data_IF_684064632733
#
_entry.id   IF_684064632733
#
_cell.length_a   1.000
_cell.length_b   1.000
_cell.length_c   1.000
_cell.angle_alpha   90.00
_cell.angle_beta   90.00
_cell.angle_gamma   90.00
#
_symmetry.space_group_name_H-M   'P 1'
#
loop_
_entity.id
_entity.type
_entity.pdbx_description
1 polymer ?
#
# COMPACT_ATOMS: atom_id res chain seq x y z
N UNK A 1 -24.41 -0.12 9.92
CA UNK A 1 -24.27 1.12 8.99
C UNK A 1 -22.53 0.94 8.21
N UNK A 2 -22.17 1.26 7.49
CA UNK A 2 -20.88 0.44 7.25
C UNK A 2 -20.23 1.98 7.24
N UNK A 3 -18.95 2.50 8.09
CA UNK A 3 -18.40 3.97 7.92
C UNK A 3 -17.95 4.41 6.52
N UNK A 4 -18.36 6.00 6.20
CA UNK A 4 -17.87 6.41 5.13
C UNK A 4 -16.31 6.46 4.88
N UNK A 5 -15.95 6.09 3.50
CA UNK A 5 -14.80 6.83 3.59
C UNK A 5 -13.84 8.08 4.07
N UNK A 6 -14.67 8.95 4.24
CA UNK A 6 -13.91 9.67 4.82
C UNK A 6 -13.86 9.93 6.58
N UNK A 7 -14.77 8.70 7.37
CA UNK A 7 -15.18 8.31 8.40
C UNK A 7 -13.47 7.50 8.75
N UNK A 8 -13.67 7.02 7.60
CA UNK A 8 -12.09 6.11 7.93
C UNK A 8 -10.59 6.60 7.37
N UNK A 9 -10.85 7.69 6.82
CA UNK A 9 -9.64 8.28 6.53
C UNK A 9 -9.81 9.18 7.86
N UNK A 10 -10.88 9.64 8.46
CA UNK A 10 -10.50 10.84 9.91
C UNK A 10 -9.81 9.54 10.78
N UNK A 11 -10.36 8.41 10.78
CA UNK A 11 -9.70 7.70 12.27
C UNK A 11 -8.71 7.09 11.46
N UNK A 12 -7.96 7.11 10.50
CA UNK A 12 -6.85 6.99 10.53
C UNK A 12 -5.80 8.27 10.83
N UNK A 13 -6.55 8.91 10.20
CA UNK A 13 -5.18 10.14 10.56
C UNK A 13 -5.47 10.38 12.13
N UNK A 14 -6.28 10.43 12.49
CA UNK A 14 -6.43 10.20 14.38
C UNK A 14 -5.36 9.27 14.80
N UNK A 15 -5.04 8.19 14.54
CA UNK A 15 -4.73 7.50 14.68
C UNK A 15 -2.89 7.97 14.53
N UNK A 16 -2.51 8.16 13.21
CA UNK A 16 -1.49 9.26 12.91
C UNK A 16 -0.10 10.39 13.73
N UNK A 17 -1.97 10.88 14.66
CA UNK A 17 -1.74 12.17 14.93
C UNK A 17 -1.22 11.82 16.22
N UNK A 18 -2.43 10.78 16.82
CA UNK A 18 -1.83 9.73 18.18
C UNK A 18 -0.64 9.68 18.48
N UNK A 19 0.23 8.72 17.35
CA UNK A 19 1.56 8.67 17.41
C UNK A 19 2.41 9.72 17.21
N UNK A 20 2.19 10.59 16.55
CA UNK A 20 3.11 12.09 16.40
C UNK A 20 3.11 12.71 17.92
N UNK A 21 2.03 12.67 18.32
CA UNK A 21 1.76 13.18 19.87
C UNK A 21 2.44 12.72 21.10
N UNK A 22 2.50 11.60 20.81
CA UNK A 22 3.08 10.43 21.63
C UNK A 22 4.87 10.17 21.80
N UNK A 23 5.22 10.44 20.32
CA UNK A 23 6.41 11.08 19.61
C UNK A 23 7.29 11.96 20.68
N UNK A 24 6.49 12.98 20.34
CA UNK A 24 6.80 14.60 20.79
C UNK A 24 6.66 14.74 22.58
N UNK A 25 5.82 13.55 22.95
CA UNK A 25 6.04 13.69 24.31
C UNK A 25 7.08 12.29 24.93
N UNK A 26 8.22 12.20 23.95
CA UNK A 26 9.30 11.54 24.41
C UNK A 26 8.96 10.02 24.46
N UNK A 27 8.14 9.62 23.95
CA UNK A 27 7.62 8.19 23.77
C UNK A 27 7.46 7.81 22.33
N UNK A 28 9.15 7.29 22.10
CA UNK A 28 9.85 7.35 20.95
C UNK A 28 9.63 5.63 20.91
N UNK A 29 9.14 4.93 20.51
CA UNK A 29 8.86 3.17 20.15
C UNK A 29 9.13 2.94 18.85
N UNK A 30 9.87 2.25 18.77
CA UNK A 30 9.66 1.70 17.25
C UNK A 30 8.32 0.87 16.73
N UNK A 31 7.57 1.43 17.44
CA UNK A 31 6.37 0.25 17.24
C UNK A 31 5.32 1.43 16.53
N UNK A 32 5.70 2.25 16.52
CA UNK A 32 4.74 3.65 15.84
C UNK A 32 4.58 3.41 14.17
N UNK A 33 5.86 2.98 13.77
CA UNK A 33 5.70 2.59 12.32
C UNK A 33 4.68 1.63 12.48
N UNK A 34 4.91 0.58 12.70
CA UNK A 34 3.80 -0.83 12.56
C UNK A 34 2.19 -0.41 12.83
N UNK A 35 2.22 0.82 14.06
CA UNK A 35 1.00 0.74 14.01
C UNK A 35 0.25 1.60 13.09
N UNK A 36 1.14 2.85 12.25
CA UNK A 36 0.37 3.36 11.22
C UNK A 36 0.42 2.45 10.16
N UNK A 37 1.30 1.51 10.15
CA UNK A 37 0.79 0.69 8.86
C UNK A 37 0.17 -0.24 8.76
N UNK A 38 -1.06 -0.56 10.08
CA UNK A 38 -2.15 -2.07 10.67
C UNK A 38 -3.00 -1.18 10.44
N UNK A 39 -2.95 0.03 10.26
CA UNK A 39 -4.05 1.34 11.04
C UNK A 39 -4.54 1.25 9.71
N UNK A 40 -4.08 1.75 8.37
CA UNK A 40 -4.10 1.84 7.38
C UNK A 40 -4.13 -0.10 6.10
N UNK A 41 -3.51 -0.75 6.64
CA UNK A 41 -3.71 -2.29 6.33
C UNK A 41 -5.23 -2.83 7.01
N UNK A 42 -6.07 -2.36 7.96
CA UNK A 42 -6.67 -3.30 8.68
C UNK A 42 -8.24 -1.86 8.17
N UNK A 43 -8.12 -0.94 8.13
CA UNK A 43 -9.21 0.36 8.25
C UNK A 43 -9.16 0.20 6.79
N UNK A 44 -8.33 0.51 5.52
CA UNK A 44 -8.53 0.92 4.51
C UNK A 44 -8.33 0.02 3.50
N UNK A 45 -7.20 -1.04 3.61
CA UNK A 45 -6.72 -2.41 2.61
C UNK A 45 -7.95 -3.21 2.28
N UNK A 46 -7.85 -3.86 3.44
CA UNK A 46 -8.90 -4.93 3.74
C UNK A 46 -10.19 -4.84 4.28
N UNK A 47 -10.46 -3.25 4.36
CA UNK A 47 -12.20 -3.42 4.96
C UNK A 47 -13.14 -4.01 3.94
N UNK A 48 -13.06 -4.49 2.55
CA UNK A 48 -14.02 -4.31 1.66
C UNK A 48 -13.83 -6.41 1.20
N UNK A 49 -12.31 -6.26 1.22
CA UNK A 49 -11.96 -7.51 0.41
C UNK A 49 -10.76 -8.43 1.08
N UNK A 50 -10.66 -9.79 1.17
CA UNK A 50 -9.56 -10.05 1.51
C UNK A 50 -8.33 -9.90 1.19
N UNK A 51 -7.04 -9.96 1.25
CA UNK A 51 -5.69 -9.80 1.00
C UNK A 51 -5.67 -10.04 -0.40
N UNK A 52 -5.78 -11.59 -0.36
CA UNK A 52 -5.32 -12.38 -1.81
C UNK A 52 -6.82 -12.34 -2.72
N UNK A 53 -7.96 -11.39 -2.69
CA UNK A 53 -9.11 -11.19 -3.31
C UNK A 53 -8.69 -11.24 -4.94
N UNK A 54 -9.98 -12.19 -5.60
CA UNK A 54 -9.32 -12.50 -7.06
C UNK A 54 -10.13 -10.43 -7.62
N UNK A 55 -10.50 -9.57 -6.98
CA UNK A 55 -10.91 -8.64 -7.20
C UNK A 55 -9.74 -7.47 -7.33
N UNK A 56 -9.08 -7.62 -6.75
CA UNK A 56 -7.58 -6.80 -6.55
C UNK A 56 -7.17 -7.01 -8.09
N UNK A 57 -6.09 -5.81 -8.11
CA UNK A 57 -5.56 -5.47 -9.49
C UNK A 57 -4.22 -7.05 -9.61
N UNK A 58 -4.18 -7.66 -10.60
CA UNK A 58 -3.17 -8.33 -10.28
C UNK A 58 -2.12 -8.03 -11.57
N UNK A 59 -0.79 -8.68 -11.79
CA UNK A 59 -0.11 -8.85 -12.84
C UNK A 59 -0.61 -9.84 -13.56
N UNK A 60 -0.61 -9.53 -14.88
CA UNK A 60 -0.98 -10.66 -15.91
C UNK A 60 -0.66 -11.90 -15.69
N UNK A 61 0.38 -12.23 -15.47
CA UNK A 61 0.76 -13.54 -14.58
C UNK A 61 0.40 -14.25 -13.52
N UNK A 62 0.02 -13.39 -12.39
CA UNK A 62 -0.65 -13.47 -11.04
C UNK A 62 -2.08 -14.07 -11.40
N UNK A 63 -2.74 -13.25 -12.48
CA UNK A 63 -4.41 -13.43 -13.04
C UNK A 63 -4.06 -14.96 -13.74
N UNK A 64 -3.47 -15.18 -14.28
CA UNK A 64 -3.25 -16.63 -15.34
C UNK A 64 -3.08 -17.85 -13.48
N UNK A 65 -2.02 -17.64 -12.78
CA UNK A 65 -1.48 -18.60 -12.22
C UNK A 65 -2.67 -18.07 -11.26
N UNK A 66 -3.53 -17.75 -10.94
CA UNK A 66 -4.91 -17.96 -9.92
C UNK A 66 -5.71 -18.51 -10.37
N UNK A 67 -6.39 -18.72 -12.10
CA UNK A 67 -6.95 -19.46 -13.00
C UNK A 67 -6.94 -21.11 -12.65
N UNK A 68 -5.93 -21.27 -12.79
CA UNK A 68 -5.34 -23.04 -11.92
C UNK A 68 -6.09 -23.48 -10.18
N UNK A 69 -6.42 -22.49 -9.48
CA UNK A 69 -6.82 -22.49 -8.60
C UNK A 69 -6.00 -22.31 -7.56
N UNK A 70 -4.70 -22.57 -7.44
CA UNK A 70 -3.36 -22.05 -6.81
C UNK A 70 -3.40 -20.81 -6.80
N UNK A 71 -2.80 -20.76 -5.32
CA UNK A 71 -2.73 -19.36 -4.48
C UNK A 71 -1.05 -19.38 -3.79
N UNK A 72 -0.57 -20.10 -3.82
CA UNK A 72 0.84 -21.03 -2.80
C UNK A 72 1.89 -19.26 -3.20
N UNK A 73 1.71 -19.40 -4.74
CA UNK A 73 3.04 -18.33 -5.08
C UNK A 73 2.38 -16.65 -5.05
N UNK A 74 1.10 -16.59 -4.98
CA UNK A 74 0.91 -15.43 -5.12
C UNK A 74 1.07 -14.87 -3.38
N UNK A 75 1.58 -13.45 -3.89
CA UNK A 75 2.12 -12.33 -2.94
C UNK A 75 0.90 -11.03 -2.93
N UNK A 76 0.43 -10.84 -1.86
CA UNK A 76 0.37 -9.05 -1.76
C UNK A 76 1.54 -8.08 -1.46
N UNK A 77 1.24 -7.07 -2.30
CA UNK A 77 2.02 -6.00 -2.63
C UNK A 77 1.50 -4.76 -2.70
N UNK A 78 2.05 -3.58 -2.45
CA UNK A 78 2.35 -2.35 -2.82
C UNK A 78 2.37 -1.55 -3.79
N UNK A 79 2.10 -1.11 -5.10
CA UNK A 79 2.40 -1.13 -6.63
C UNK A 79 3.57 0.11 -5.89
N UNK A 80 2.70 1.21 -5.48
CA UNK A 80 3.75 2.38 -4.41
C UNK A 80 4.03 1.68 -3.55
N UNK A 81 5.88 1.66 -2.87
CA UNK A 81 6.23 1.76 -1.77
C UNK A 81 5.86 2.00 -0.78
N UNK A 82 5.93 1.04 0.35
CA UNK A 82 5.50 2.02 1.94
C UNK A 82 5.97 3.22 2.37
N UNK A 83 7.75 2.72 2.02
CA UNK A 83 8.81 4.03 2.19
C UNK A 83 7.99 5.33 1.85
N UNK A 84 7.55 5.08 0.16
CA UNK A 84 6.79 6.56 -0.71
C UNK A 84 6.13 6.84 0.14
N UNK A 85 4.76 5.89 0.38
CA UNK A 85 3.59 6.60 0.52
C UNK A 85 3.19 7.15 2.27
N UNK A 86 4.36 6.38 2.99
CA UNK A 86 3.56 6.54 4.15
C UNK A 86 4.04 7.76 4.77
N UNK A 87 5.35 8.93 4.07
CA UNK A 87 5.76 9.81 4.66
C UNK A 87 4.42 10.94 4.58
N UNK A 88 3.99 10.72 3.16
CA UNK A 88 2.97 11.29 2.43
C UNK A 88 1.46 11.29 3.34
N UNK A 89 0.94 9.91 3.83
CA UNK A 89 -0.11 9.97 4.93
C UNK A 89 0.09 10.72 6.11
N UNK A 90 1.70 10.75 6.34
CA UNK A 90 2.54 11.40 7.82
C UNK A 90 1.34 12.53 7.58
N UNK A 91 2.16 13.34 6.38
CA UNK A 91 1.74 15.22 6.31
C UNK A 91 0.62 14.64 6.20
N UNK A 92 -0.39 14.44 5.55
CA UNK A 92 -1.92 14.35 5.27
C UNK A 92 -2.22 14.20 6.74
N UNK A 93 -2.08 14.31 8.00
CA UNK A 93 -2.18 14.10 9.37
C UNK A 93 -3.50 14.61 9.75
N UNK A 94 -3.34 15.82 9.46
CA UNK A 94 -3.89 17.07 9.87
C UNK A 94 -5.06 16.98 9.51
N UNK A 95 -5.62 16.78 8.51
CA UNK A 95 -6.70 17.28 7.59
C UNK A 95 -7.44 15.73 7.03
N UNK A 96 -8.39 15.09 7.21
CA UNK A 96 -9.60 13.71 7.39
C UNK A 96 -9.37 13.95 5.36
N UNK A 97 -9.09 14.79 4.83
CA UNK A 97 -9.92 15.22 3.30
C UNK A 97 -8.55 14.92 2.19
N UNK A 98 -7.42 15.43 2.86
CA UNK A 98 -6.40 15.27 2.31
C UNK A 98 -5.77 13.60 2.66
N UNK A 99 -6.19 13.59 3.89
CA UNK A 99 -5.56 11.68 4.11
C UNK A 99 -6.70 10.77 3.17
N UNK A 100 -7.77 10.90 2.94
CA UNK A 100 -8.37 10.41 2.03
C UNK A 100 -7.73 10.92 0.39
N UNK A 101 -7.76 12.05 0.40
CA UNK A 101 -6.90 11.96 -1.00
C UNK A 101 -5.54 11.32 -1.21
N UNK A 102 -5.19 11.33 -0.16
CA UNK A 102 -3.63 10.33 -0.15
C UNK A 102 -3.35 8.90 -0.26
N UNK A 103 -4.83 8.58 0.81
CA UNK A 103 -4.67 6.94 0.66
C UNK A 103 -5.52 6.24 -0.83
N UNK A 104 -6.41 7.09 -1.70
CA UNK A 104 -6.64 6.72 -2.61
C UNK A 104 -6.09 7.20 -3.61
N UNK A 105 -5.07 7.68 -3.33
CA UNK A 105 -3.61 7.90 -4.72
C UNK A 105 -2.62 7.38 -4.47
N UNK A 106 -2.44 7.21 -3.59
CA UNK A 106 -0.64 5.92 -3.11
C UNK A 106 -0.90 4.88 -2.36
N UNK A 107 -1.79 4.20 -1.61
CA UNK A 107 -2.26 3.05 -1.14
C UNK A 107 -2.97 2.78 -2.06
N UNK A 108 -2.31 1.50 -3.03
CA UNK A 108 -2.28 0.93 -4.17
C UNK A 108 -2.19 -0.79 -4.15
N UNK A 109 -3.04 -1.53 -3.62
CA UNK A 109 -2.80 -2.65 -3.57
C UNK A 109 -2.65 -3.36 -5.02
N UNK A 110 -1.90 -4.42 -4.95
CA UNK A 110 -1.89 -5.75 -6.12
C UNK A 110 -1.07 -6.83 -5.67
N UNK A 111 -1.70 -7.77 -6.65
CA UNK A 111 -1.35 -9.20 -6.64
C UNK A 111 0.28 -9.50 -7.70
N UNK A 112 0.93 -10.36 -6.91
CA UNK A 112 1.67 -10.35 -8.09
C UNK A 112 2.30 -11.86 -7.24
N UNK A 113 3.38 -12.56 -8.30
CA UNK A 113 4.11 -13.66 -7.93
C UNK A 113 4.63 -13.35 -7.45
N UNK A 114 5.29 -14.68 -6.38
CA UNK A 114 6.70 -14.49 -5.93
C UNK A 114 8.23 -14.23 -6.70
N UNK A 115 7.81 -15.09 -7.65
CA UNK A 115 8.95 -14.62 -8.63
C UNK A 115 9.17 -13.04 -9.49
N UNK A 116 7.71 -12.36 -9.09
CA UNK A 116 8.12 -10.89 -10.03
C UNK A 116 8.83 -10.40 -8.50
N UNK A 117 8.13 -10.47 -7.40
CA UNK A 117 8.79 -9.88 -6.16
C UNK A 117 10.43 -9.84 -5.96
N UNK A 118 10.56 -10.86 -6.28
CA UNK A 118 12.19 -11.53 -6.56
C UNK A 118 12.92 -11.24 -7.53
N UNK A 119 11.99 -10.44 -9.21
CA UNK A 119 12.92 -9.36 -10.00
C UNK A 119 12.95 -8.12 -9.66
N UNK A 120 11.94 -7.55 -8.85
CA UNK A 120 12.07 -6.34 -8.09
C UNK A 120 13.03 -6.22 -6.94
N UNK A 121 12.95 -7.11 -6.31
CA UNK A 121 13.93 -7.44 -5.07
C UNK A 121 15.33 -7.49 -5.97
N UNK A 122 15.84 -8.12 -7.10
CA UNK A 122 17.18 -8.18 -8.07
C UNK A 122 17.43 -6.47 -8.47
N UNK A 123 15.95 -6.03 -8.82
CA UNK A 123 16.68 -4.76 -9.40
C UNK A 123 16.53 -3.59 -8.06
N UNK A 124 16.69 -3.64 -6.67
CA UNK A 124 16.59 -2.56 -5.70
C UNK A 124 15.43 -1.92 -5.92
N UNK A 125 14.07 -2.74 -6.48
CA UNK A 125 13.08 -1.74 -6.42
C UNK A 125 11.69 -2.87 -5.39
N UNK A 126 12.54 -3.42 -4.88
CA UNK A 126 10.96 -3.90 -3.59
C UNK A 126 10.64 -2.70 -2.87
N UNK A 127 11.54 -1.42 -2.39
CA UNK A 127 11.34 -0.58 -1.86
C UNK A 127 11.25 0.91 -1.79
N UNK A 128 11.55 0.60 -3.53
CA UNK A 128 11.87 2.25 -3.91
C UNK A 128 10.83 2.55 -5.37
N UNK A 129 10.78 3.76 -5.49
CA UNK A 129 10.40 3.82 -7.17
C UNK A 129 11.66 3.96 -7.98
N UNK A 130 11.76 3.62 -9.45
CA UNK A 130 12.67 4.30 -10.39
C UNK A 130 13.02 5.55 -10.30
N UNK A 131 14.21 6.09 -10.42
CA UNK A 131 14.59 7.21 -10.48
C UNK A 131 14.01 8.14 -11.52
N UNK A 132 13.33 9.22 -11.22
CA UNK A 132 12.35 10.16 -11.93
C UNK A 132 11.02 9.36 -12.60
N UNK A 133 10.71 8.75 -11.58
CA UNK A 133 9.22 8.25 -11.56
C UNK A 133 8.50 8.90 -11.22
N UNK A 134 7.17 9.56 -11.19
CA UNK A 134 6.24 10.04 -10.22
C UNK A 134 5.89 9.24 -9.02
N UNK A 135 6.12 10.09 -7.62
CA UNK A 135 5.19 9.63 -6.53
C UNK A 135 4.57 8.40 -6.76
N UNK A 136 3.46 8.61 -7.71
CA UNK A 136 2.18 8.04 -7.52
C UNK A 136 2.07 7.18 -8.54
N UNK A 137 2.63 6.86 -9.54
CA UNK A 137 3.29 5.88 -10.71
C UNK A 137 2.84 4.11 -9.91
N UNK A 138 1.82 4.08 -9.78
CA UNK A 138 1.94 2.69 -9.40
C UNK A 138 2.17 1.78 -10.33
N UNK A 139 2.43 1.64 -11.68
CA UNK A 139 3.20 0.76 -13.17
C UNK A 139 4.40 1.16 -12.78
N UNK A 140 5.43 2.24 -12.58
CA UNK A 140 6.66 2.32 -12.56
C UNK A 140 7.40 1.30 -12.04
N UNK A 141 7.16 0.76 -11.21
CA UNK A 141 8.28 -0.58 -10.74
C UNK A 141 8.23 -1.44 -11.37
N UNK A 142 6.85 -1.80 -11.41
CA UNK A 142 6.58 -3.08 -12.48
C UNK A 142 7.22 -2.77 -13.86
N UNK A 143 6.97 -1.77 -14.58
CA UNK A 143 7.20 -1.58 -15.99
C UNK A 143 8.81 -1.64 -16.24
N UNK A 144 9.45 -0.87 -15.19
CA UNK A 144 11.29 -1.23 -15.41
C UNK A 144 11.87 -2.28 -15.38
N UNK A 145 11.22 -3.60 -14.78
CA UNK A 145 11.07 -4.60 -14.89
C UNK A 145 10.79 -6.01 -15.55
N UNK A 146 10.08 -5.15 -16.55
CA UNK A 146 8.87 -5.60 -17.63
C UNK A 146 8.00 -6.60 -17.00
N UNK A 147 7.56 -6.38 -15.94
CA UNK A 147 6.16 -7.08 -15.38
C UNK A 147 4.93 -6.31 -15.84
N UNK A 148 3.98 -7.16 -16.49
CA UNK A 148 2.75 -6.38 -16.84
C UNK A 148 1.89 -6.09 -16.00
N UNK A 149 0.80 -5.70 -15.32
CA UNK A 149 -0.40 -5.35 -14.58
C UNK A 149 -1.49 -5.06 -15.07
N UNK A 150 -2.39 -5.42 -14.83
CA UNK A 150 -3.67 -5.16 -14.67
C UNK A 150 -4.24 -2.82 -13.97
N UNK A 151 -5.08 -2.80 -14.84
CA UNK A 151 -5.12 -1.31 -14.46
C UNK A 151 -5.82 -1.05 -12.83
N UNK A 152 -5.38 -0.15 -11.85
CA UNK A 152 -5.67 -0.01 -10.67
C UNK A 152 -6.81 1.25 -10.26
#
# INVERSE_FOLDING_TARGET
MRPSDLEIASAIAGVFRSVEMLHSAGWRDGRGAKIRREAVHFLWETRDVPKLSPHRPHSIRAREYRRSGDVGDLRYEHSIPLATYMPILRAASADPHQMLSALKLYVRPVIVLEEECRLLSRAGLNSLLPAGSEPHDALARYASVGILTEAF
#
